data_IF_466470595550
#
_entry.id   IF_466470595550
#
_cell.length_a   1.000
_cell.length_b   1.000
_cell.length_c   1.000
_cell.angle_alpha   90.00
_cell.angle_beta   90.00
_cell.angle_gamma   90.00
#
_symmetry.space_group_name_H-M   'P 1'
#
loop_
_entity.id
_entity.type
_entity.pdbx_description
1 polymer ?
#
# COMPACT_ATOMS: atom_id res chain seq x y z
N UNK A 1 -0.57 4.30 -15.88
CA UNK A 1 -1.92 3.80 -14.61
C UNK A 1 -2.48 4.49 -13.83
N UNK A 2 -3.73 4.80 -13.42
CA UNK A 2 -4.12 5.88 -12.78
C UNK A 2 -3.49 6.98 -11.67
N UNK A 3 -2.64 6.06 -11.11
CA UNK A 3 -1.20 6.66 -9.98
C UNK A 3 -0.53 7.57 -10.60
N UNK A 4 -0.34 7.44 -11.96
CA UNK A 4 0.71 8.55 -12.81
C UNK A 4 -0.13 9.53 -13.25
N UNK A 5 -1.80 8.73 -13.65
CA UNK A 5 -2.61 9.87 -14.29
C UNK A 5 -2.94 11.41 -13.29
N UNK A 6 -2.80 10.68 -12.36
CA UNK A 6 -2.72 11.61 -10.74
C UNK A 6 -1.80 12.97 -10.87
N UNK A 7 -0.71 13.03 -11.36
CA UNK A 7 0.13 14.00 -11.43
C UNK A 7 -0.10 14.77 -12.55
N UNK A 8 -1.31 14.80 -13.23
CA UNK A 8 -1.97 15.40 -14.42
C UNK A 8 -2.37 16.66 -13.70
N UNK A 9 -2.43 16.98 -12.95
CA UNK A 9 -3.70 18.01 -12.40
C UNK A 9 -3.43 19.09 -13.11
N UNK A 10 -4.98 19.44 -13.02
CA UNK A 10 -5.46 21.18 -13.22
C UNK A 10 -4.97 21.54 -14.64
N UNK A 11 -4.51 21.11 -15.52
CA UNK A 11 -3.83 21.33 -16.59
C UNK A 11 -4.91 20.86 -17.83
N UNK A 12 -5.48 21.09 -19.17
CA UNK A 12 -6.00 20.77 -20.03
C UNK A 12 -4.96 19.92 -21.08
N UNK A 13 -5.58 19.03 -21.50
CA UNK A 13 -4.24 17.97 -22.25
C UNK A 13 -5.91 17.88 -23.39
N UNK A 14 -5.31 17.55 -24.83
CA UNK A 14 -6.03 16.45 -25.56
C UNK A 14 -5.48 14.96 -25.29
N UNK A 15 -6.09 14.06 -25.94
CA UNK A 15 -6.01 12.92 -25.59
C UNK A 15 -4.42 12.19 -26.45
N UNK A 16 -4.15 13.23 -27.70
CA UNK A 16 -3.04 13.22 -28.75
C UNK A 16 -1.88 13.59 -27.37
N UNK A 17 -1.70 14.17 -27.07
CA UNK A 17 -0.69 15.23 -26.41
C UNK A 17 -0.92 14.69 -24.86
N UNK A 18 -1.54 13.98 -23.80
CA UNK A 18 -0.98 13.00 -23.26
C UNK A 18 -0.78 11.30 -23.44
N UNK A 19 -0.92 10.86 -24.63
CA UNK A 19 -0.34 9.80 -25.38
C UNK A 19 0.94 10.02 -25.84
N UNK A 20 1.85 11.28 -26.23
CA UNK A 20 2.53 11.86 -26.49
C UNK A 20 3.84 11.97 -24.92
N UNK A 21 2.65 12.42 -24.05
CA UNK A 21 3.19 12.33 -22.80
C UNK A 21 3.78 11.07 -21.89
N UNK A 22 3.13 10.57 -21.90
CA UNK A 22 3.33 9.29 -21.47
C UNK A 22 4.03 7.89 -21.99
N UNK A 23 4.29 7.85 -23.84
CA UNK A 23 4.67 7.24 -24.61
C UNK A 23 5.63 8.02 -25.49
N UNK A 24 6.80 8.68 -25.14
CA UNK A 24 7.39 9.87 -25.97
C UNK A 24 8.26 9.07 -27.36
N UNK A 25 7.85 7.65 -27.48
CA UNK A 25 7.92 6.48 -27.97
C UNK A 25 7.27 6.68 -29.57
N UNK A 26 6.14 7.26 -29.32
CA UNK A 26 4.68 7.65 -30.04
C UNK A 26 4.72 9.25 -30.00
N UNK A 27 5.82 9.82 -30.09
CA UNK A 27 5.72 11.00 -30.51
C UNK A 27 5.27 11.32 -32.24
N UNK A 28 5.54 10.59 -32.61
CA UNK A 28 5.45 10.52 -34.24
C UNK A 28 4.24 9.93 -34.27
N UNK A 29 3.16 9.22 -34.21
CA UNK A 29 2.02 9.03 -34.20
C UNK A 29 0.92 10.97 -34.31
N UNK A 30 -0.07 10.52 -35.49
CA UNK A 30 -0.48 11.72 -35.82
C UNK A 30 -1.76 11.63 -34.91
N UNK A 31 -2.80 12.56 -35.36
CA UNK A 31 -4.59 12.38 -34.98
C UNK A 31 -4.94 11.79 -35.57
N UNK A 32 -4.82 11.21 -37.51
CA UNK A 32 -5.22 10.98 -38.16
C UNK A 32 -5.46 9.55 -37.95
N UNK A 33 -3.61 9.17 -37.63
CA UNK A 33 -3.07 7.86 -37.46
C UNK A 33 -3.93 7.20 -36.02
N UNK A 34 -3.99 7.73 -35.29
CA UNK A 34 -4.63 7.10 -33.84
C UNK A 34 -6.22 7.09 -34.35
N UNK A 35 -7.24 7.48 -35.41
CA UNK A 35 -8.41 7.42 -35.76
C UNK A 35 -8.55 6.00 -36.35
N UNK A 36 -7.33 5.57 -36.96
CA UNK A 36 -7.54 4.46 -38.48
C UNK A 36 -7.03 2.71 -37.21
N UNK A 37 -6.52 3.29 -36.16
CA UNK A 37 -5.37 2.05 -35.24
C UNK A 37 -6.25 1.27 -34.57
N UNK A 38 -6.11 -0.23 -34.68
CA UNK A 38 -6.95 -0.52 -33.77
C UNK A 38 -6.68 -0.68 -32.27
N UNK A 39 -6.71 0.05 -31.36
CA UNK A 39 -6.01 0.58 -30.37
C UNK A 39 -7.01 -0.15 -28.95
N UNK A 40 -6.46 -0.60 -27.98
CA UNK A 40 -6.40 -0.76 -27.14
C UNK A 40 -5.73 -0.21 -25.34
N UNK A 41 -6.82 0.62 -25.02
CA UNK A 41 -5.92 1.39 -23.52
C UNK A 41 -6.20 0.26 -22.20
N UNK A 42 -5.33 0.38 -21.73
CA UNK A 42 -5.11 -0.62 -20.15
C UNK A 42 -4.68 0.60 -19.17
N UNK A 43 -6.01 0.70 -18.19
CA UNK A 43 -5.89 1.77 -17.45
C UNK A 43 -5.95 0.74 -15.92
N UNK A 44 -4.74 0.78 -15.59
CA UNK A 44 -4.35 0.30 -14.00
C UNK A 44 -4.79 1.20 -13.31
N UNK A 45 -5.50 0.31 -12.16
CA UNK A 45 -5.52 0.76 -10.75
C UNK A 45 -6.92 1.88 -10.20
N UNK A 46 -8.01 1.71 -11.13
CA UNK A 46 -9.28 2.87 -10.78
C UNK A 46 -9.66 3.63 -9.59
N UNK A 47 -9.25 2.32 -8.58
CA UNK A 47 -9.49 2.66 -6.73
C UNK A 47 -8.03 3.89 -6.73
N UNK A 48 -7.60 4.36 -7.52
CA UNK A 48 -6.14 4.61 -6.84
C UNK A 48 -6.42 6.33 -7.42
N UNK A 49 -7.63 6.43 -8.42
CA UNK A 49 -7.86 7.53 -9.30
C UNK A 49 -8.31 8.56 -8.66
N UNK A 50 -8.07 9.73 -8.42
CA UNK A 50 -8.35 10.65 -7.49
C UNK A 50 -9.72 11.60 -8.29
N UNK A 51 -9.72 11.49 -9.66
CA UNK A 51 -10.80 11.75 -10.87
C UNK A 51 -11.67 11.98 -10.11
N UNK A 52 -13.05 12.85 -10.30
CA UNK A 52 -14.43 12.40 -10.06
C UNK A 52 -15.13 11.99 -11.56
N UNK A 53 -15.19 10.56 -11.76
CA UNK A 53 -15.87 10.17 -13.11
C UNK A 53 -17.52 10.91 -13.54
N UNK A 54 -17.33 12.09 -13.86
CA UNK A 54 -18.61 12.42 -13.90
C UNK A 54 -19.48 11.71 -15.81
N UNK A 55 -20.16 10.57 -15.71
CA UNK A 55 -20.69 10.22 -16.75
C UNK A 55 -22.53 11.33 -17.24
N UNK A 56 -22.84 12.01 -15.76
CA UNK A 56 -24.12 12.31 -16.40
C UNK A 56 -24.10 14.21 -17.18
N UNK A 57 -22.82 14.66 -16.67
CA UNK A 57 -22.85 16.37 -16.96
C UNK A 57 -21.51 16.72 -17.74
N UNK A 58 -21.50 15.83 -18.57
CA UNK A 58 -19.84 15.73 -19.14
C UNK A 58 -19.97 16.36 -20.06
N UNK A 59 -18.85 17.37 -21.10
CA UNK A 59 -19.07 17.93 -22.21
C UNK A 59 -18.15 16.74 -23.39
N UNK A 60 -19.08 17.29 -24.76
CA UNK A 60 -18.98 16.09 -25.06
C UNK A 60 -17.61 16.27 -25.71
N UNK A 61 -16.74 15.65 -25.93
CA UNK A 61 -15.14 15.53 -26.39
C UNK A 61 -15.13 14.17 -27.55
N UNK A 62 -14.95 14.56 -29.00
CA UNK A 62 -15.04 13.56 -29.67
C UNK A 62 -13.99 13.76 -30.71
N UNK A 63 -12.82 14.47 -30.73
CA UNK A 63 -11.73 14.71 -31.44
C UNK A 63 -10.70 14.92 -30.61
N UNK A 64 -9.73 13.89 -30.66
CA UNK A 64 -8.47 12.96 -29.77
C UNK A 64 -7.11 14.37 -30.02
N UNK A 65 -7.35 15.74 -30.63
CA UNK A 65 -6.44 16.76 -30.22
C UNK A 65 -7.51 18.10 -29.98
N UNK A 66 -8.58 17.54 -29.40
CA UNK A 66 -9.92 18.69 -28.18
C UNK A 66 -8.66 18.89 -26.89
N UNK A 67 -8.48 19.67 -26.57
CA UNK A 67 -8.17 19.75 -25.08
C UNK A 67 -9.37 20.08 -24.21
N UNK A 68 -9.33 19.37 -22.94
CA UNK A 68 -10.28 18.79 -21.66
C UNK A 68 -9.14 18.79 -20.55
N UNK A 69 -10.18 18.81 -19.29
CA UNK A 69 -9.94 18.03 -18.09
C UNK A 69 -9.61 16.42 -18.34
N UNK A 70 -8.55 15.55 -17.86
CA UNK A 70 -8.79 14.29 -17.66
C UNK A 70 -9.59 13.30 -17.72
N UNK A 71 -10.58 13.62 -16.71
CA UNK A 71 -11.96 13.12 -16.34
C UNK A 71 -13.03 13.35 -17.76
N UNK A 72 -12.98 14.76 -18.06
CA UNK A 72 -13.61 14.46 -19.49
C UNK A 72 -13.00 13.28 -20.66
N UNK A 73 -11.77 13.94 -20.93
CA UNK A 73 -11.28 12.51 -22.25
C UNK A 73 -11.61 11.56 -21.71
N UNK A 74 -11.46 10.82 -20.27
CA UNK A 74 -11.21 9.69 -19.75
C UNK A 74 -12.77 9.07 -19.56
N UNK A 75 -13.80 9.61 -19.40
CA UNK A 75 -15.39 9.82 -19.37
C UNK A 75 -16.06 9.56 -20.75
N UNK A 76 -15.66 10.06 -22.10
CA UNK A 76 -15.95 10.17 -23.12
C UNK A 76 -15.01 9.35 -24.08
N UNK A 77 -14.34 8.83 -23.66
CA UNK A 77 -13.31 7.33 -23.90
C UNK A 77 -14.17 6.40 -23.83
N UNK A 78 -14.73 6.13 -22.39
CA UNK A 78 -15.45 4.78 -22.05
C UNK A 78 -16.72 4.87 -22.30
N UNK A 79 -17.22 6.39 -22.73
CA UNK A 79 -18.95 5.97 -23.15
C UNK A 79 -18.75 5.81 -24.91
N UNK A 80 -17.31 5.88 -25.28
CA UNK A 80 -17.11 5.83 -26.96
C UNK A 80 -17.06 7.12 -27.73
N UNK A 81 -17.23 8.01 -27.35
CA UNK A 81 -17.54 9.10 -27.91
C UNK A 81 -15.95 9.48 -28.52
N UNK A 82 -14.87 9.42 -27.76
CA UNK A 82 -13.45 9.94 -28.53
C UNK A 82 -13.40 8.11 -28.52
N UNK A 83 -12.91 7.82 -29.71
CA UNK A 83 -12.09 6.85 -30.24
C UNK A 83 -13.11 5.87 -29.99
N UNK A 84 -14.22 5.60 -30.68
CA UNK A 84 -15.40 4.46 -30.97
C UNK A 84 -15.19 3.14 -30.54
N UNK A 85 -13.69 2.99 -31.40
CA UNK A 85 -13.58 2.00 -32.14
C UNK A 85 -12.56 1.43 -31.22
N UNK A 86 -11.97 2.03 -29.88
CA UNK A 86 -11.24 1.36 -28.84
C UNK A 86 -11.32 0.62 -27.94
N UNK A 87 -10.69 -0.29 -27.49
CA UNK A 87 -10.93 -1.09 -26.56
C UNK A 87 -10.51 -0.46 -25.69
N UNK A 88 -11.08 -1.00 -24.05
CA UNK A 88 -10.80 -0.40 -22.95
C UNK A 88 -10.45 -1.86 -22.02
N UNK A 89 -9.40 -1.73 -21.18
CA UNK A 89 -9.45 -2.75 -20.23
C UNK A 89 -9.08 -2.17 -18.72
N UNK A 90 -9.84 -2.04 -17.84
CA UNK A 90 -9.80 -1.09 -16.57
C UNK A 90 -9.64 -2.36 -15.43
N UNK A 91 -8.22 -2.20 -14.79
CA UNK A 91 -7.90 -2.64 -13.18
C UNK A 91 -8.78 -2.16 -11.93
N UNK A 92 -9.34 -2.73 -11.27
CA UNK A 92 -9.91 -2.26 -10.63
C UNK A 92 -10.22 -2.97 -8.66
N UNK A 93 -9.83 -2.58 -7.48
CA UNK A 93 -10.27 -2.96 -6.58
C UNK A 93 -12.05 -2.91 -6.48
N UNK A 94 -12.82 -4.27 -6.12
CA UNK A 94 -14.60 -3.80 -6.20
C UNK A 94 -15.00 -2.79 -6.05
N UNK A 95 -14.87 -2.03 -4.64
CA UNK A 95 -15.03 -1.34 -4.47
C UNK A 95 -14.92 0.34 -5.12
N UNK A 96 -14.47 0.14 -5.90
CA UNK A 96 -14.21 1.38 -6.62
C UNK A 96 -14.79 1.31 -8.30
N UNK A 97 -15.07 -0.59 -9.00
CA UNK A 97 -15.50 -0.49 -10.05
C UNK A 97 -17.30 -0.31 -10.35
N UNK A 98 -17.55 0.37 -9.34
CA UNK A 98 -18.72 0.65 -9.79
C UNK A 98 -18.65 2.54 -10.31
N UNK A 99 -17.76 3.09 -10.22
CA UNK A 99 -17.63 4.33 -10.69
C UNK A 99 -17.78 4.29 -12.33
N UNK A 100 -17.52 3.36 -12.94
CA UNK A 100 -17.74 2.50 -14.33
C UNK A 100 -19.45 2.89 -14.36
N UNK A 101 -20.48 3.02 -15.18
CA UNK A 101 -21.56 2.69 -15.28
C UNK A 101 -21.63 1.06 -15.87
N UNK A 102 -22.39 0.52 -15.65
CA UNK A 102 -22.75 -0.85 -16.53
C UNK A 102 -22.83 -0.81 -17.75
N UNK A 103 -24.06 0.24 -18.21
CA UNK A 103 -23.96 0.57 -19.51
C UNK A 103 -22.34 0.27 -20.82
N UNK A 104 -21.74 0.83 -20.10
CA UNK A 104 -19.96 1.12 -20.36
C UNK A 104 -19.01 -0.28 -20.47
N UNK A 105 -20.13 -1.34 -19.77
CA UNK A 105 -19.00 -2.52 -19.49
C UNK A 105 -19.29 -3.95 -20.08
N UNK A 106 -19.02 -4.36 -21.18
CA UNK A 106 -19.09 -5.13 -21.88
C UNK A 106 -18.62 -6.49 -20.99
N UNK A 107 -17.55 -6.77 -20.54
CA UNK A 107 -17.18 -8.31 -19.83
C UNK A 107 -16.15 -7.69 -18.15
N UNK A 108 -16.99 -8.34 -17.32
CA UNK A 108 -15.81 -8.69 -16.18
C UNK A 108 -15.07 -9.30 -15.77
N UNK A 109 -14.20 -8.99 -15.29
CA UNK A 109 -13.00 -10.81 -15.01
C UNK A 109 -12.52 -10.46 -13.34
N UNK A 110 -12.86 -11.04 -12.55
CA UNK A 110 -12.10 -11.17 -11.06
C UNK A 110 -10.84 -12.24 -11.04
N UNK A 111 -10.08 -11.26 -10.68
CA UNK A 111 -8.76 -11.93 -10.10
C UNK A 111 -9.04 -12.19 -8.78
N UNK A 112 -9.07 -13.81 -8.39
CA UNK A 112 -9.24 -14.58 -7.50
C UNK A 112 -8.05 -15.10 -6.41
N UNK A 113 -6.82 -14.52 -6.93
CA UNK A 113 -5.75 -15.33 -6.28
C UNK A 113 -5.48 -16.65 -6.57
N UNK A 114 -4.39 -17.00 -5.70
CA UNK A 114 -3.42 -18.39 -5.96
C UNK A 114 -4.60 -20.00 -5.40
N UNK A 115 -4.67 -20.65 -6.19
CA UNK A 115 -5.29 -22.10 -5.65
C UNK A 115 -4.58 -22.19 -4.56
N UNK A 116 -5.33 -23.59 -3.61
CA UNK A 116 -4.19 -24.22 -2.67
C UNK A 116 -2.75 -24.91 -3.30
N UNK A 117 -2.84 -25.56 -4.18
CA UNK A 117 -1.57 -25.75 -4.92
C UNK A 117 -1.29 -24.81 -5.30
N UNK A 118 -1.29 -23.55 -6.17
CA UNK A 118 -0.58 -22.12 -6.46
C UNK A 118 0.22 -21.65 -5.26
N UNK A 119 -0.61 -21.70 -3.93
CA UNK A 119 -0.04 -21.29 -2.15
C UNK A 119 1.33 -22.41 -2.30
N UNK A 120 0.88 -23.76 -2.06
CA UNK A 120 2.05 -24.30 -2.16
C UNK A 120 3.40 -24.58 -3.28
N UNK A 121 2.51 -24.07 -4.33
CA UNK A 121 3.82 -24.17 -5.27
C UNK A 121 5.14 -22.85 -5.24
N UNK A 122 4.18 -21.81 -4.90
CA UNK A 122 4.81 -20.52 -4.50
C UNK A 122 6.02 -20.82 -3.23
N UNK A 123 5.85 -21.46 -2.18
CA UNK A 123 6.65 -21.44 -0.91
C UNK A 123 7.91 -22.32 -1.66
N UNK A 124 7.35 -23.84 -2.30
CA UNK A 124 8.56 -24.82 -3.01
C UNK A 124 9.79 -24.22 -3.74
N UNK A 125 9.08 -22.91 -4.54
CA UNK A 125 9.76 -21.94 -5.72
C UNK A 125 10.69 -21.18 -4.89
N UNK A 126 10.01 -20.72 -3.61
CA UNK A 126 11.10 -19.33 -3.00
C UNK A 126 11.98 -19.85 -2.36
N UNK A 127 11.84 -21.32 -1.53
CA UNK A 127 13.06 -21.67 -0.92
C UNK A 127 13.40 -23.50 -1.91
N UNK A 128 14.85 -22.77 -1.82
CA UNK A 128 15.44 -24.50 -2.21
C UNK A 128 15.90 -25.16 -1.16
N UNK A 129 15.51 -25.09 0.57
CA UNK A 129 15.67 -25.83 1.49
C UNK A 129 14.17 -26.62 1.46
N UNK A 130 14.06 -27.79 0.82
CA UNK A 130 12.93 -28.53 1.02
C UNK A 130 12.59 -28.77 2.49
N UNK A 131 12.89 -29.01 3.65
CA UNK A 131 12.85 -29.19 5.10
C UNK A 131 11.96 -27.92 5.33
N UNK A 132 12.79 -26.56 4.91
CA UNK A 132 12.31 -25.44 5.63
C UNK A 132 10.59 -25.20 4.47
N UNK A 133 10.95 -25.39 3.57
CA UNK A 133 9.81 -25.03 2.53
C UNK A 133 8.22 -26.21 2.63
N UNK A 134 8.67 -27.32 3.33
CA UNK A 134 7.57 -27.80 3.94
C UNK A 134 6.92 -27.63 5.33
N UNK A 135 7.75 -27.14 6.24
CA UNK A 135 7.66 -26.02 7.22
C UNK A 135 6.84 -25.27 7.32
N UNK A 136 7.06 -24.26 6.13
CA UNK A 136 6.39 -23.45 5.78
C UNK A 136 4.86 -23.62 5.30
N UNK A 137 4.76 -24.55 4.44
CA UNK A 137 3.60 -24.72 3.71
C UNK A 137 2.29 -25.73 5.09
N UNK A 138 3.27 -26.34 5.89
CA UNK A 138 2.44 -26.94 6.90
C UNK A 138 1.91 -26.17 7.71
N UNK A 139 3.30 -25.26 8.12
CA UNK A 139 2.13 -23.98 9.13
C UNK A 139 0.83 -22.99 8.43
N UNK A 140 1.22 -22.29 7.08
CA UNK A 140 0.30 -21.88 6.89
C UNK A 140 -1.32 -22.74 6.15
N UNK A 141 -1.04 -23.87 6.36
CA UNK A 141 -2.06 -24.99 6.16
C UNK A 141 -2.67 -25.25 7.58
N UNK A 142 -1.96 -25.55 8.59
CA UNK A 142 -2.36 -25.46 9.38
C UNK A 142 -3.13 -24.09 10.20
N UNK A 143 -2.28 -23.31 10.27
CA UNK A 143 -3.05 -21.59 10.32
C UNK A 143 -4.24 -21.09 9.48
N UNK A 144 -5.48 -21.25 9.67
CA UNK A 144 -6.71 -20.89 9.51
C UNK A 144 -6.95 -19.55 8.98
N UNK A 145 -5.69 -18.71 9.08
CA UNK A 145 -5.30 -17.04 8.93
C UNK A 145 -4.45 -17.01 7.61
N UNK A 146 -3.39 -17.83 8.03
CA UNK A 146 -2.31 -17.88 6.77
C UNK A 146 -2.67 -18.74 5.41
N UNK A 147 -3.71 -19.26 6.29
CA UNK A 147 -4.20 -20.29 5.11
C UNK A 147 -4.96 -19.40 4.12
N UNK A 148 -5.88 -18.49 4.34
CA UNK A 148 -6.90 -17.58 4.02
C UNK A 148 -6.50 -16.32 2.96
N UNK A 149 -5.58 -15.95 4.19
CA UNK A 149 -4.96 -14.98 3.46
C UNK A 149 -3.73 -14.95 2.25
N UNK A 150 -2.70 -15.84 2.16
CA UNK A 150 -2.07 -16.80 1.03
C UNK A 150 -2.77 -17.58 0.08
N UNK A 151 -3.94 -17.04 -0.34
CA UNK A 151 -5.00 -16.12 -1.19
C UNK A 151 -4.32 -15.26 -2.08
N UNK A 152 -3.80 -14.77 -2.02
CA UNK A 152 -3.76 -13.23 -2.43
C UNK A 152 -2.15 -13.09 -2.14
N UNK A 153 -1.33 -13.13 -3.55
CA UNK A 153 0.12 -13.40 -3.73
C UNK A 153 1.00 -12.74 -2.57
N UNK A 154 0.31 -11.14 -2.56
CA UNK A 154 1.32 -10.69 -1.36
C UNK A 154 1.52 -11.21 -0.06
N UNK A 155 0.68 -11.62 0.17
CA UNK A 155 0.67 -12.96 1.59
C UNK A 155 1.61 -13.49 1.61
N UNK A 156 1.16 -14.64 0.49
CA UNK A 156 2.54 -15.50 0.30
C UNK A 156 4.19 -14.83 0.82
N UNK A 157 4.34 -13.55 0.13
CA UNK A 157 5.58 -12.71 -0.02
C UNK A 157 5.72 -12.84 1.42
N UNK A 158 4.84 -12.03 2.21
CA UNK A 158 4.69 -11.58 3.59
C UNK A 158 5.02 -12.98 4.77
N UNK A 159 4.16 -14.01 4.35
CA UNK A 159 4.76 -14.88 5.36
C UNK A 159 5.77 -15.90 4.88
N UNK A 160 6.48 -16.03 3.67
CA UNK A 160 7.82 -16.37 3.43
C UNK A 160 8.64 -15.44 4.05
N UNK A 161 8.69 -14.06 3.68
CA UNK A 161 9.69 -13.65 4.67
C UNK A 161 9.82 -13.90 6.44
N UNK A 162 8.33 -13.65 7.19
CA UNK A 162 8.39 -13.86 7.97
C UNK A 162 8.84 -15.58 9.00
N UNK A 163 8.06 -16.44 8.22
CA UNK A 163 8.46 -17.32 8.71
C UNK A 163 10.05 -18.05 7.79
N UNK A 164 11.08 -17.77 7.07
CA UNK A 164 12.28 -17.92 6.63
C UNK A 164 13.00 -17.21 7.79
N UNK A 165 12.62 -16.02 8.52
CA UNK A 165 13.91 -15.41 9.46
C UNK A 165 13.28 -16.63 10.74
N UNK A 166 12.31 -16.36 11.36
CA UNK A 166 11.89 -17.10 12.30
C UNK A 166 12.30 -18.98 12.13
N UNK A 167 12.34 -19.18 11.05
CA UNK A 167 12.24 -21.26 11.18
C UNK A 167 14.00 -20.88 11.66
N UNK A 168 15.37 -20.00 10.86
CA UNK A 168 16.62 -20.23 10.41
C UNK A 168 17.14 -19.02 11.36
N UNK A 169 16.15 -18.65 12.12
CA UNK A 169 17.50 -18.17 13.54
C UNK A 169 17.05 -18.85 14.70
N UNK A 170 17.71 -18.77 15.64
CA UNK A 170 17.50 -19.63 16.78
C UNK A 170 16.58 -18.90 17.77
N UNK A 171 15.74 -17.84 17.18
CA UNK A 171 14.65 -17.71 17.30
C UNK A 171 13.34 -18.49 18.28
N UNK A 172 13.67 -19.36 19.76
CA UNK A 172 12.63 -19.93 19.79
C UNK A 172 11.13 -19.68 19.75
N UNK A 173 11.04 -18.67 19.47
CA UNK A 173 9.53 -17.90 19.24
C UNK A 173 8.67 -18.92 18.43
N UNK A 174 7.44 -18.98 19.60
CA UNK A 174 6.11 -19.39 18.66
C UNK A 174 5.92 -18.77 17.37
N UNK A 175 5.27 -19.61 15.87
CA UNK A 175 5.52 -18.76 15.13
C UNK A 175 3.98 -18.56 14.87
N UNK A 176 3.88 -17.52 14.73
CA UNK A 176 2.79 -15.99 14.24
C UNK A 176 1.05 -17.08 14.17
N UNK A 177 0.40 -16.78 14.58
CA UNK A 177 -0.60 -17.15 14.60
C UNK A 177 -1.66 -16.22 14.09
N UNK A 178 -1.38 -15.32 14.51
CA UNK A 178 -2.35 -13.95 14.23
C UNK A 178 -2.00 -13.08 12.94
N UNK A 179 -3.23 -12.62 12.56
CA UNK A 179 -2.91 -10.90 11.08
C UNK A 179 -1.52 -10.45 11.98
N UNK A 180 -1.77 -9.53 13.35
CA UNK A 180 -1.38 -9.16 14.16
C UNK A 180 0.05 -9.28 14.12
N UNK A 181 0.40 -10.39 14.64
CA UNK A 181 1.34 -11.25 15.09
C UNK A 181 1.93 -10.93 13.56
N UNK A 182 1.75 -11.67 13.15
CA UNK A 182 2.15 -11.14 10.93
C UNK A 182 2.72 -9.88 10.62
N UNK A 183 2.20 -8.86 10.97
CA UNK A 183 2.63 -7.90 10.35
C UNK A 183 3.85 -7.32 11.54
N UNK A 184 3.47 -7.66 13.38
CA UNK A 184 4.35 -7.11 13.76
C UNK A 184 5.77 -7.90 13.49
N UNK A 185 5.75 -9.32 13.72
CA UNK A 185 7.45 -9.63 12.86
C UNK A 185 7.59 -9.28 11.49
N UNK A 186 6.61 -8.78 10.54
CA UNK A 186 6.95 -8.43 9.36
C UNK A 186 7.96 -7.20 9.56
N UNK A 187 7.30 -6.00 10.00
CA UNK A 187 7.94 -4.91 10.11
C UNK A 187 9.46 -4.75 11.35
N UNK A 188 9.35 -6.34 12.26
CA UNK A 188 10.47 -6.40 13.47
C UNK A 188 11.60 -7.11 12.29
N UNK A 189 11.31 -8.34 10.93
CA UNK A 189 12.10 -9.10 10.21
C UNK A 189 13.12 -7.42 9.46
N UNK A 190 11.74 -6.76 8.64
CA UNK A 190 12.36 -5.28 7.69
C UNK A 190 13.18 -4.36 8.16
N UNK A 191 12.99 -4.27 9.71
CA UNK A 191 13.72 -3.38 10.78
C UNK A 191 15.24 -4.10 11.11
N UNK A 192 14.98 -5.28 11.08
CA UNK A 192 16.25 -6.48 11.16
C UNK A 192 17.38 -6.33 10.03
N UNK A 193 16.47 -6.28 8.83
CA UNK A 193 17.43 -6.72 7.69
C UNK A 193 17.73 -5.26 7.16
N UNK A 194 17.63 -4.18 7.65
CA UNK A 194 18.08 -2.97 7.70
C UNK A 194 19.77 -2.52 8.57
N UNK A 195 19.55 -3.40 9.22
CA UNK A 195 20.96 -3.27 10.01
C UNK A 195 22.40 -3.85 9.29
N UNK A 196 22.00 -5.03 8.89
CA UNK A 196 22.86 -5.83 8.14
C UNK A 196 23.39 -5.19 6.64
N UNK A 197 22.65 -5.08 5.90
CA UNK A 197 23.00 -4.18 4.77
C UNK A 197 23.63 -2.87 4.51
N UNK A 198 23.82 -1.99 6.19
CA UNK A 198 24.78 -0.82 5.55
C UNK A 198 25.79 -1.18 6.36
N UNK A 199 25.81 -2.13 7.65
CA UNK A 199 27.39 -2.82 8.31
C UNK A 199 28.13 -3.62 7.06
N UNK A 200 28.27 -3.80 6.53
CA UNK A 200 29.08 -4.61 5.46
C UNK A 200 29.73 -4.18 4.90
N UNK A 201 30.36 -2.54 4.83
CA UNK A 201 31.02 -1.56 4.57
C UNK A 201 31.88 -1.28 5.37
N UNK A 202 31.99 -1.78 6.71
CA UNK A 202 32.60 -1.83 8.12
C UNK A 202 33.36 -3.80 8.34
N UNK A 203 34.24 -4.13 8.05
CA UNK A 203 34.61 -5.11 8.38
C UNK A 203 34.55 -5.96 9.96
N UNK A 204 34.12 -6.32 9.83
CA UNK A 204 34.62 -7.90 10.86
C UNK A 204 34.63 -7.42 12.80
N UNK A 205 33.20 -7.16 13.27
CA UNK A 205 32.99 -7.62 14.37
C UNK A 205 31.83 -7.51 14.51
N UNK A 206 31.38 -8.38 15.90
CA UNK A 206 29.68 -8.48 16.25
C UNK A 206 29.16 -9.38 15.38
N UNK A 207 29.08 -10.62 15.59
CA UNK A 207 27.99 -11.80 15.99
C UNK A 207 27.57 -11.50 17.15
N UNK A 208 26.21 -10.93 16.84
CA UNK A 208 25.27 -10.65 18.06
C UNK A 208 24.95 -11.85 18.27
N UNK A 209 24.85 -12.48 19.02
CA UNK A 209 23.86 -13.61 19.61
C UNK A 209 22.59 -12.88 20.66
N UNK A 210 22.02 -11.92 20.55
CA UNK A 210 21.00 -11.23 21.37
C UNK A 210 19.80 -10.44 20.67
N UNK A 211 18.73 -10.47 21.44
CA UNK A 211 17.95 -10.32 20.77
C UNK A 211 17.82 -8.91 20.81
N UNK A 212 18.13 -8.29 19.96
CA UNK A 212 18.20 -6.46 19.19
C UNK A 212 16.69 -5.57 19.73
N UNK A 213 16.64 -5.28 20.28
CA UNK A 213 15.51 -4.43 20.75
C UNK A 213 15.64 -3.69 19.32
N UNK A 214 14.64 -2.81 19.02
CA UNK A 214 14.03 -1.54 18.07
C UNK A 214 14.69 -0.54 18.69
N UNK A 215 15.67 0.13 17.96
CA UNK A 215 16.15 1.71 18.59
C UNK A 215 15.20 2.68 18.88
N UNK A 216 15.59 3.82 19.45
CA UNK A 216 14.56 4.76 19.17
C UNK A 216 14.57 5.32 18.21
N UNK A 217 15.40 5.71 17.19
CA UNK A 217 15.27 6.01 15.74
C UNK A 217 14.38 5.02 14.89
N UNK A 218 14.05 3.62 15.14
CA UNK A 218 13.42 2.87 14.29
C UNK A 218 12.24 3.04 14.58
N UNK A 219 11.97 3.35 15.98
CA UNK A 219 10.39 3.78 16.98
C UNK A 219 9.99 4.77 16.24
N UNK A 220 10.73 6.18 16.28
CA UNK A 220 10.34 6.88 15.29
C UNK A 220 9.81 7.13 14.28
N UNK A 221 10.56 6.50 13.02
CA UNK A 221 10.20 6.43 12.00
C UNK A 221 9.45 5.25 11.74
N UNK A 222 8.60 4.60 12.57
CA UNK A 222 7.51 3.97 12.49
C UNK A 222 6.81 4.37 12.85
N UNK A 223 6.23 5.39 13.74
CA UNK A 223 5.19 6.42 14.26
C UNK A 223 5.09 7.10 13.18
N UNK A 224 6.08 7.78 12.66
CA UNK A 224 5.83 8.83 11.75
C UNK A 224 5.22 8.31 9.93
N UNK A 225 5.49 7.21 10.23
CA UNK A 225 4.80 6.22 8.74
C UNK A 225 3.79 6.28 9.68
N UNK A 226 3.57 5.90 10.55
CA UNK A 226 1.82 5.39 11.18
C UNK A 226 0.78 6.83 11.13
N UNK A 227 1.35 7.53 11.38
CA UNK A 227 0.85 8.95 11.23
C UNK A 227 0.66 9.43 9.80
N UNK A 228 1.60 9.13 8.84
CA UNK A 228 1.52 9.36 7.24
C UNK A 228 0.10 7.94 7.18
N UNK A 229 0.39 7.33 7.49
CA UNK A 229 -0.80 6.06 6.93
C UNK A 229 -2.34 6.48 7.30
N UNK A 230 -2.43 7.18 9.08
CA UNK A 230 -3.49 7.51 9.38
C UNK A 230 -3.89 8.60 8.55
N UNK A 231 -3.19 9.38 8.72
CA UNK A 231 -4.04 11.05 8.12
C UNK A 231 -4.70 10.64 6.71
N UNK A 232 -4.05 10.07 5.86
CA UNK A 232 -4.21 9.19 4.80
C UNK A 232 -5.27 8.67 4.38
N UNK A 233 -5.22 7.68 5.20
CA UNK A 233 -6.37 6.82 5.14
C UNK A 233 -7.42 7.49 5.46
N UNK A 234 -7.79 8.47 6.24
CA UNK A 234 -9.22 9.18 6.52
C UNK A 234 -9.68 9.83 5.16
N UNK A 235 -8.53 10.55 4.64
CA UNK A 235 -8.52 11.11 3.17
C UNK A 235 -8.96 10.06 1.79
N UNK A 236 -9.11 9.18 2.25
CA UNK A 236 -9.23 8.08 1.30
C UNK A 236 -7.98 8.39 -0.08
N UNK A 237 -6.57 8.45 0.55
CA UNK A 237 -5.23 8.15 0.10
C UNK A 237 -4.42 6.77 0.01
N UNK A 238 -4.25 6.50 -0.98
CA UNK A 238 -2.95 5.13 -0.82
C UNK A 238 -1.82 5.29 -1.26
N UNK A 239 -1.44 6.85 -1.81
CA UNK A 239 -0.53 7.44 -2.26
C UNK A 239 -0.51 8.39 -1.75
N UNK A 240 1.28 8.39 -1.60
CA UNK A 240 1.68 10.20 -1.17
C UNK A 240 3.43 10.96 -1.97
N UNK A 241 3.18 12.01 -1.97
CA UNK A 241 3.89 12.59 -2.39
C UNK A 241 5.18 13.33 -1.43
N UNK A 242 6.22 13.80 -1.69
CA UNK A 242 7.16 14.45 -0.92
C UNK A 242 6.84 15.63 -0.18
N UNK A 243 5.43 16.35 -0.75
CA UNK A 243 4.87 17.06 0.27
C UNK A 243 4.26 16.16 1.66
N UNK A 244 3.80 15.08 1.48
CA UNK A 244 3.00 14.62 2.06
C UNK A 244 4.17 14.01 3.43
N UNK A 245 4.61 13.50 2.96
CA UNK A 245 6.06 13.15 3.49
C UNK A 245 6.85 13.93 4.48
N UNK A 246 6.86 15.24 3.86
CA UNK A 246 7.40 16.63 5.02
C UNK A 246 6.42 16.46 5.59
N UNK A 247 5.11 16.91 5.96
CA UNK A 247 4.37 17.47 6.85
C UNK A 247 4.17 16.49 7.88
N UNK A 248 4.15 14.92 7.46
CA UNK A 248 4.44 14.05 8.70
C UNK A 248 6.19 13.97 9.14
N UNK A 249 7.08 14.81 8.97
CA UNK A 249 8.62 15.08 9.68
C UNK A 249 8.98 13.48 8.96
N UNK A 250 9.21 13.07 7.96
CA UNK A 250 9.45 11.79 7.09
C UNK A 250 10.44 13.06 5.92
N UNK A 251 11.84 13.17 6.41
CA UNK A 251 12.95 13.67 5.40
C UNK A 251 12.96 12.51 4.73
N UNK A 252 12.88 13.12 3.02
CA UNK A 252 12.97 12.26 2.01
C UNK A 252 14.60 11.90 1.44
N UNK A 253 14.92 13.15 2.00
CA UNK A 253 16.59 13.03 1.94
C UNK A 253 17.37 12.14 3.09
N UNK A 254 16.84 11.86 4.07
CA UNK A 254 17.31 11.04 4.71
C UNK A 254 17.88 9.61 4.43
N UNK A 255 19.01 8.74 4.79
CA UNK A 255 19.12 6.76 4.39
C UNK A 255 18.19 6.55 5.52
N UNK A 256 17.51 6.85 6.27
CA UNK A 256 17.08 6.61 7.86
C UNK A 256 15.56 6.04 7.06
N UNK A 257 15.33 6.99 6.33
CA UNK A 257 14.13 6.79 5.42
C UNK A 257 14.13 5.43 4.44
N UNK A 258 15.38 5.58 3.60
CA UNK A 258 15.16 4.87 2.62
C UNK A 258 15.38 3.50 2.63
N UNK A 259 16.27 2.98 4.09
CA UNK A 259 16.77 1.78 4.51
C UNK A 259 15.55 1.16 5.13
N UNK A 260 15.00 -0.35 4.04
CA UNK A 260 14.83 -1.62 4.50
C UNK A 260 13.05 -1.41 4.79
N UNK A 261 12.72 -0.19 5.44
CA UNK A 261 11.54 0.08 6.19
C UNK A 261 10.57 0.82 4.86
N UNK A 262 11.45 1.80 4.12
CA UNK A 262 11.17 2.65 2.80
C UNK A 262 11.89 1.57 1.02
N UNK A 263 12.08 0.31 1.17
CA UNK A 263 12.26 -0.12 0.15
C UNK A 263 10.91 -1.48 0.00
N UNK A 264 10.56 -2.02 1.31
CA UNK A 264 9.70 -3.35 1.48
C UNK A 264 8.83 -3.09 2.16
N UNK A 265 8.46 -2.13 2.62
CA UNK A 265 7.41 -1.82 3.54
C UNK A 265 6.30 -0.28 2.90
N UNK A 266 7.36 0.27 2.15
CA UNK A 266 6.72 1.90 1.56
C UNK A 266 7.78 2.05 0.70
N UNK A 267 7.00 1.64 -0.76
CA UNK A 267 7.94 2.18 -2.31
C UNK A 267 8.01 3.79 -2.33
N UNK A 268 9.20 3.60 -3.03
CA UNK A 268 9.35 4.86 -4.04
C UNK A 268 9.45 4.72 -5.41
N UNK A 269 8.31 4.99 -6.20
CA UNK A 269 7.98 5.18 -7.77
C UNK A 269 8.57 5.86 -8.70
N UNK A 270 8.85 6.04 -9.30
CA UNK A 270 9.20 7.06 -10.43
C UNK A 270 8.24 6.62 -11.55
N UNK A 271 7.20 7.99 -11.37
CA UNK A 271 6.20 8.24 -12.51
C UNK A 271 6.85 8.74 -14.00
N UNK A 272 6.32 8.97 -14.93
CA UNK A 272 6.63 9.66 -15.87
C UNK A 272 7.34 10.24 -15.69
N UNK A 273 6.79 11.48 -15.30
CA UNK A 273 7.82 12.99 -15.05
C UNK A 273 8.93 12.84 -14.42
N UNK A 274 9.68 12.13 -13.57
CA UNK A 274 10.54 11.41 -13.05
C UNK A 274 10.13 12.38 -11.36
N UNK A 275 9.17 12.39 -11.49
CA UNK A 275 8.40 12.78 -9.98
C UNK A 275 8.09 11.72 -9.13
N UNK A 276 9.08 11.42 -7.73
CA UNK A 276 8.66 10.56 -6.93
C UNK A 276 7.61 10.37 -6.27
N UNK A 277 6.06 8.57 -6.50
CA UNK A 277 5.62 8.69 -5.72
C UNK A 277 5.89 7.59 -4.51
N UNK A 278 4.83 7.84 -3.58
CA UNK A 278 5.55 6.81 -2.17
C UNK A 278 4.07 6.18 -2.16
N UNK A 279 4.02 5.22 -1.44
CA UNK A 279 3.03 4.23 -1.42
C UNK A 279 3.99 3.23 -0.08
N UNK A 280 2.65 2.54 0.70
CA UNK A 280 2.79 1.15 1.16
C UNK A 280 3.00 -0.16 -0.06
N UNK A 281 3.71 -1.38 0.36
CA UNK A 281 3.69 -2.31 -0.61
C UNK A 281 2.53 -2.64 -0.60
N UNK A 282 1.48 -2.59 0.47
CA UNK A 282 0.01 -2.98 0.38
C UNK A 282 -1.07 -2.50 1.47
N UNK A 283 -2.46 -2.16 1.43
CA UNK A 283 -3.23 -0.85 1.71
C UNK A 283 -3.14 -1.99 3.14
N UNK A 284 -2.83 -3.23 3.67
CA UNK A 284 -3.10 -3.44 4.68
C UNK A 284 -1.75 -3.73 5.70
N UNK A 285 -0.79 -3.15 5.10
CA UNK A 285 0.49 -2.79 5.92
C UNK A 285 -0.01 -1.24 6.41
N UNK A 286 -0.79 -0.55 5.65
CA UNK A 286 -1.01 0.77 5.67
C UNK A 286 -2.10 1.20 7.19
N UNK A 287 -3.23 0.11 6.57
CA UNK A 287 -3.95 -0.11 8.07
C UNK A 287 -3.58 -0.70 9.27
N UNK A 288 -2.48 -1.53 9.10
CA UNK A 288 -1.77 -1.94 10.33
C UNK A 288 -1.28 -0.73 10.83
N UNK A 289 -0.02 0.01 10.08
CA UNK A 289 0.46 1.15 10.87
C UNK A 289 0.05 2.39 11.46
N UNK A 290 -1.46 2.79 10.73
CA UNK A 290 -2.39 3.36 11.04
C UNK A 290 -3.04 2.68 12.57
N UNK A 291 -3.23 1.40 12.33
CA UNK A 291 -3.77 1.17 13.78
C UNK A 291 -2.91 1.41 15.14
N UNK A 292 -1.41 1.41 14.86
CA UNK A 292 -0.43 1.12 15.50
C UNK A 292 -0.34 2.53 15.92
N UNK A 293 -0.45 3.58 15.04
CA UNK A 293 -0.32 4.94 15.48
C UNK A 293 -1.19 5.55 16.60
N UNK A 294 -2.43 4.99 16.06
CA UNK A 294 -3.85 5.30 17.35
C UNK A 294 -3.54 4.74 18.41
N UNK A 295 -3.28 3.18 18.46
CA UNK A 295 -2.87 2.72 19.69
C UNK A 295 -1.72 3.26 20.60
N UNK A 296 -1.00 3.85 19.85
CA UNK A 296 0.21 4.78 19.98
C UNK A 296 -0.21 6.07 20.85
N UNK A 297 -1.05 6.88 20.20
CA UNK A 297 -1.43 8.27 20.63
C UNK A 297 -2.60 7.79 21.99
N UNK A 298 -3.60 6.69 21.88
CA UNK A 298 -4.32 6.20 23.38
C UNK A 298 -3.47 6.24 24.09
N UNK A 299 -2.71 4.93 24.43
CA UNK A 299 -1.50 4.56 25.02
C UNK A 299 -0.75 5.99 25.84
N UNK A 300 -0.49 6.84 24.98
CA UNK A 300 0.18 8.46 25.49
C UNK A 300 -0.50 9.31 25.94
N UNK A 301 -1.49 9.20 26.00
CA UNK A 301 -2.63 10.61 25.76
C UNK A 301 -2.76 11.59 25.20
N UNK A 302 -2.76 11.13 24.08
CA UNK A 302 -2.62 12.46 22.86
C UNK A 302 -3.85 12.59 22.11
N UNK A 303 -4.78 13.56 23.45
CA UNK A 303 -5.74 13.50 23.31
C UNK A 303 -6.59 14.39 21.55
N UNK A 304 -5.86 15.07 21.69
CA UNK A 304 -6.17 15.99 20.20
C UNK A 304 -6.51 15.08 18.58
N UNK A 305 -5.52 14.20 18.63
CA UNK A 305 -5.20 12.58 17.27
C UNK A 305 -6.86 11.93 18.05
N UNK A 306 -7.36 11.69 19.06
CA UNK A 306 -8.18 10.81 19.22
C UNK A 306 -9.57 11.41 19.52
N UNK A 307 -9.75 12.58 19.84
CA UNK A 307 -11.05 13.89 19.23
C UNK A 307 -11.06 14.05 18.00
N UNK A 308 -10.31 14.29 17.07
CA UNK A 308 -10.45 14.67 16.21
C UNK A 308 -10.88 13.21 14.84
N UNK A 309 -10.77 12.47 15.62
CA UNK A 309 -10.84 11.01 14.41
C UNK A 309 -12.26 10.48 15.99
N UNK A 310 -12.27 10.17 16.65
CA UNK A 310 -13.58 9.54 17.74
C UNK A 310 -15.05 10.59 18.00
N UNK A 311 -14.53 11.48 17.64
CA UNK A 311 -15.36 12.88 18.04
C UNK A 311 -15.52 12.62 19.87
N UNK A 312 -15.65 14.06 19.80
CA UNK A 312 -15.26 14.03 21.64
C UNK A 312 -15.94 13.67 22.46
N UNK A 313 -17.19 13.30 22.17
CA UNK A 313 -18.07 12.54 23.31
C UNK A 313 -17.40 10.88 23.15
N UNK A 314 -16.83 9.95 22.17
CA UNK A 314 -16.32 9.04 22.53
C UNK A 314 -15.29 9.16 22.95
N UNK A 315 -14.48 10.22 22.64
CA UNK A 315 -12.99 10.18 23.12
C UNK A 315 -12.78 10.19 24.67
N UNK A 316 -14.02 11.06 25.39
CA UNK A 316 -14.39 11.45 26.93
C UNK A 316 -14.37 9.49 27.45
N UNK A 317 -15.04 9.58 26.95
CA UNK A 317 -15.72 7.77 27.28
C UNK A 317 -14.18 6.97 27.95
N UNK A 318 -13.65 6.76 26.65
CA UNK A 318 -12.09 6.23 26.58
C UNK A 318 -11.47 6.57 27.68
N UNK A 319 -11.17 8.03 27.84
CA UNK A 319 -9.80 8.23 28.90
C UNK A 319 -11.08 7.85 30.53
N UNK A 320 -12.28 8.11 30.90
CA UNK A 320 -13.14 7.36 31.67
C UNK A 320 -12.71 5.73 31.89
N UNK A 321 -12.24 5.36 30.62
CA UNK A 321 -11.90 3.75 31.33
C UNK A 321 -10.40 3.69 31.42
N UNK A 322 -9.70 4.57 31.04
CA UNK A 322 -8.00 4.46 31.28
C UNK A 322 -7.79 4.98 32.73
N UNK A 323 -8.42 6.11 33.09
CA UNK A 323 -8.04 6.64 34.14
C UNK A 323 -8.86 5.41 35.77
N UNK A 324 -9.56 4.45 35.32
CA UNK A 324 -10.01 3.44 36.14
C UNK A 324 -9.34 1.99 36.60
N UNK A 325 -8.41 2.18 35.54
CA UNK A 325 -7.57 1.12 35.94
C UNK A 325 -6.57 1.04 36.37
N UNK A 326 -5.97 2.46 36.70
CA UNK A 326 -4.69 2.67 37.40
C UNK A 326 -4.75 3.22 39.31
N UNK A 327 -6.09 2.12 39.67
CA UNK A 327 -6.55 2.52 41.21
C UNK A 327 -7.26 1.13 41.93
N UNK A 328 -6.31 0.47 41.27
CA UNK A 328 -6.79 -1.03 41.93
C UNK A 328 -5.75 -2.48 42.30
N UNK A 329 -4.58 -1.40 42.68
CA UNK A 329 -3.53 -2.15 43.21
C UNK A 329 -2.76 -1.54 44.45
N UNK A 330 -3.26 -1.30 45.30
CA UNK A 330 -2.95 -0.62 46.47
C UNK A 330 -4.00 -0.83 47.57
N UNK A 331 -3.86 -1.69 48.63
CA UNK A 331 -4.70 -1.91 49.72
C UNK A 331 -5.40 -3.26 50.01
N UNK A 332 -4.75 -4.06 50.29
CA UNK A 332 -5.01 -5.17 51.24
C UNK A 332 -3.81 -6.19 51.93
N UNK A 333 -2.97 -5.19 52.79
CA UNK A 333 -2.44 -5.97 53.74
C UNK A 333 -2.93 -5.36 55.03
N UNK A 334 -3.49 -5.93 55.93
CA UNK A 334 -3.70 -5.82 57.22
C UNK A 334 -5.23 -6.82 57.92
N UNK A 335 -4.76 -7.98 57.90
CA UNK A 335 -5.31 -8.41 59.82
C UNK A 335 -4.98 -9.86 59.81
#
# INVERSE_FOLDING_TARGET
SFRELNLVRDEQYSLLELIHVFYPTLQSVTAEQLTVFNLLFIFDGLDESRFLLDFTNMKLVSDVTQKSSFSELLTNLIEGNLLPSALIWITSRPAAANQIPPKCVDRVTEVRGFTDAQKEEYFRRRFSDEDLSSRIISHMKTSRSLHIMCRIPVFCWITATVLEHMLTTEEKAELPKTLTDMYSHFLLVQTKRKKNKYHEGHENLFVETSPQVLTEADREVLLKLGRLAFEHLEKGNIMFYQEDLKQCGLDVSEASVYSGVCTEIFKKEFGIFQKPVYCFVHLSIQEFLAAVYVFHCYTNKKTEVLQDFLGKENSENLQKNTNGRDNKYDSDEDE
#
